data_IF_395044696557
#
_entry.id   IF_395044696557
#
_cell.length_a   1.000
_cell.length_b   1.000
_cell.length_c   1.000
_cell.angle_alpha   90.00
_cell.angle_beta   90.00
_cell.angle_gamma   90.00
#
_symmetry.space_group_name_H-M   'P 1'
#
loop_
_entity.id
_entity.type
_entity.pdbx_description
1 polymer ?
#
# COMPACT_ATOMS: atom_id res chain seq x y z
N UNK A 1 32.70 18.75 42.10
CA UNK A 1 32.79 18.73 40.88
C UNK A 1 32.58 17.41 39.68
N UNK A 2 31.23 16.85 40.01
CA UNK A 2 30.61 15.24 39.96
C UNK A 2 29.23 16.35 38.84
N UNK A 3 28.84 17.08 39.32
CA UNK A 3 27.38 18.15 38.77
C UNK A 3 27.07 18.23 37.64
N UNK A 4 28.21 18.78 37.11
CA UNK A 4 28.28 19.50 35.37
C UNK A 4 28.67 18.49 34.37
N UNK A 5 28.71 17.16 35.00
CA UNK A 5 28.46 16.19 34.04
C UNK A 5 27.30 15.15 33.38
N UNK A 6 26.29 15.38 34.40
CA UNK A 6 25.05 15.11 34.25
C UNK A 6 24.41 15.84 33.33
N UNK A 7 24.62 17.41 33.30
CA UNK A 7 23.85 18.20 31.98
C UNK A 7 24.69 18.52 30.62
N UNK A 8 25.85 17.51 30.77
CA UNK A 8 26.46 18.01 29.43
C UNK A 8 25.67 16.60 28.85
N UNK A 9 25.31 15.28 29.61
CA UNK A 9 24.79 13.80 28.82
C UNK A 9 23.60 14.30 28.07
N UNK A 10 22.71 15.04 29.22
CA UNK A 10 21.04 15.25 29.04
C UNK A 10 21.30 16.26 27.68
N UNK A 11 22.38 17.00 27.00
CA UNK A 11 22.00 17.41 25.89
C UNK A 11 22.16 17.16 24.30
N UNK A 12 23.24 15.98 24.56
CA UNK A 12 23.09 14.89 23.34
C UNK A 12 22.49 13.58 23.11
N UNK A 13 21.28 14.02 24.03
CA UNK A 13 19.59 13.09 23.55
C UNK A 13 18.87 13.61 22.72
N UNK A 14 19.09 14.48 22.34
CA UNK A 14 17.88 15.72 21.97
C UNK A 14 18.39 15.68 19.95
N UNK A 15 18.56 15.12 19.62
CA UNK A 15 19.09 15.43 18.21
C UNK A 15 18.85 14.71 16.69
N UNK A 16 18.57 13.04 17.61
CA UNK A 16 18.29 12.04 17.07
C UNK A 16 16.56 11.62 16.86
N UNK A 17 15.84 12.74 16.26
CA UNK A 17 14.27 12.13 15.43
C UNK A 17 14.94 11.68 14.20
N UNK A 18 14.98 10.70 13.95
CA UNK A 18 14.65 9.71 12.70
C UNK A 18 13.34 9.49 12.36
N UNK A 19 13.22 10.52 11.51
CA UNK A 19 11.65 9.76 10.74
C UNK A 19 12.12 8.85 9.92
N UNK A 20 11.45 7.69 10.36
CA UNK A 20 11.27 6.60 9.35
C UNK A 20 10.16 6.84 8.43
N UNK A 21 10.32 7.28 7.53
CA UNK A 21 9.71 7.39 6.14
C UNK A 21 9.20 5.94 6.00
N UNK A 22 8.36 5.38 6.06
CA UNK A 22 7.53 3.65 5.81
C UNK A 22 7.28 4.46 4.17
N UNK A 23 7.93 3.27 3.33
CA UNK A 23 7.97 3.53 1.55
C UNK A 23 6.58 2.87 1.83
N UNK A 24 5.71 3.57 1.46
CA UNK A 24 4.66 3.32 1.35
C UNK A 24 3.74 3.14 0.02
N UNK A 25 4.21 1.74 -0.71
CA UNK A 25 4.18 1.26 -2.04
C UNK A 25 2.69 1.84 -2.57
N UNK A 26 2.60 1.44 -3.35
CA UNK A 26 1.12 1.94 -4.37
C UNK A 26 0.27 0.85 -4.17
N UNK A 27 -0.93 0.76 -3.71
CA UNK A 27 -1.71 -0.44 -3.63
C UNK A 27 -3.28 -0.10 -4.53
N UNK A 28 -3.09 -1.00 -5.70
CA UNK A 28 -4.56 -0.59 -6.28
C UNK A 28 -5.37 -1.26 -6.12
N UNK A 29 -6.93 -0.90 -6.31
CA UNK A 29 -7.96 -1.75 -6.01
C UNK A 29 -8.83 -2.08 -7.59
N UNK A 30 -8.65 -3.15 -8.31
CA UNK A 30 -8.84 -3.50 -9.63
C UNK A 30 -10.38 -3.88 -9.33
N UNK A 31 -11.28 -3.30 -9.75
CA UNK A 31 -12.73 -3.73 -9.87
C UNK A 31 -13.19 -4.97 -11.15
N UNK A 32 -13.32 -6.08 -10.97
CA UNK A 32 -13.71 -7.21 -11.75
C UNK A 32 -15.19 -7.61 -12.24
N UNK A 33 -15.91 -8.59 -11.69
CA UNK A 33 -17.33 -8.73 -12.13
C UNK A 33 -17.39 -9.82 -11.17
N UNK A 34 -18.45 -10.91 -11.06
CA UNK A 34 -18.97 -12.09 -10.48
C UNK A 34 -18.18 -13.39 -10.47
N UNK A 35 -17.79 -14.15 -9.50
CA UNK A 35 -16.91 -14.84 -8.95
C UNK A 35 -17.30 -15.56 -10.10
N UNK A 36 -18.57 -16.07 -10.95
CA UNK A 36 -18.63 -16.99 -11.68
C UNK A 36 -18.60 -16.58 -13.08
N UNK A 37 -17.65 -14.92 -13.10
CA UNK A 37 -17.40 -14.46 -14.76
C UNK A 37 -15.85 -14.63 -15.18
N UNK A 38 -15.24 -14.58 -15.68
CA UNK A 38 -13.48 -14.54 -16.39
C UNK A 38 -12.61 -13.68 -15.43
N UNK A 39 -13.63 -12.40 -15.50
CA UNK A 39 -12.11 -11.19 -14.86
C UNK A 39 -11.93 -11.53 -13.18
N UNK A 40 -13.31 -12.20 -12.50
CA UNK A 40 -12.60 -12.84 -11.37
C UNK A 40 -11.55 -13.51 -11.31
N UNK A 41 -11.33 -14.41 -11.75
CA UNK A 41 -10.06 -15.31 -11.45
C UNK A 41 -9.17 -14.88 -12.08
N UNK A 42 -9.30 -13.59 -13.46
CA UNK A 42 -8.24 -13.20 -13.98
C UNK A 42 -7.28 -12.07 -13.05
N UNK A 43 -8.19 -11.16 -12.60
CA UNK A 43 -7.84 -10.52 -11.28
C UNK A 43 -7.40 -10.67 -10.54
N UNK A 44 -7.68 -11.90 -9.34
CA UNK A 44 -7.08 -12.60 -8.50
C UNK A 44 -5.35 -13.14 -8.68
N UNK A 45 -5.12 -13.67 -10.52
CA UNK A 45 -3.94 -13.71 -10.78
C UNK A 45 -3.28 -12.74 -10.79
N UNK A 46 -3.62 -11.72 -11.30
CA UNK A 46 -3.15 -10.03 -11.63
C UNK A 46 -2.50 -9.61 -10.20
N UNK A 47 -3.68 -9.71 -9.36
CA UNK A 47 -3.00 -9.18 -7.86
C UNK A 47 -2.22 -10.52 -7.22
N UNK A 48 -1.77 -11.30 -7.43
CA UNK A 48 -0.92 -12.56 -7.25
C UNK A 48 0.31 -11.84 -7.85
N UNK A 49 0.20 -11.86 -9.23
CA UNK A 49 1.77 -11.66 -10.39
C UNK A 49 2.22 -10.23 -10.07
N UNK A 50 1.57 -9.08 -9.31
CA UNK A 50 2.18 -7.54 -9.18
C UNK A 50 2.39 -8.02 -7.65
N UNK A 51 2.17 -9.27 -6.80
CA UNK A 51 2.94 -8.97 -5.17
C UNK A 51 4.00 -9.68 -5.29
N UNK A 52 4.24 -10.76 -5.96
CA UNK A 52 4.78 -11.71 -5.91
C UNK A 52 6.22 -11.18 -7.34
N UNK A 53 5.84 -10.65 -8.12
CA UNK A 53 7.18 -9.57 -9.48
C UNK A 53 7.31 -8.89 -9.16
N UNK A 54 5.98 -7.60 -9.01
CA UNK A 54 5.73 -6.72 -8.87
C UNK A 54 6.81 -5.34 -7.73
N UNK A 55 5.75 -5.96 -6.92
CA UNK A 55 5.84 -4.96 -5.80
C UNK A 55 7.23 -4.94 -4.97
N UNK A 56 8.22 -6.21 -5.26
CA UNK A 56 9.55 -6.22 -4.75
C UNK A 56 10.32 -5.04 -5.32
N UNK A 57 10.27 -4.33 -6.51
CA UNK A 57 10.92 -4.03 -7.57
C UNK A 57 10.48 -2.62 -7.47
N UNK A 58 9.14 -2.25 -7.49
CA UNK A 58 8.47 -1.12 -7.94
C UNK A 58 7.14 -0.52 -7.12
N UNK A 59 7.53 -1.70 -5.77
CA UNK A 59 6.67 -1.18 -4.73
C UNK A 59 4.94 -0.65 -4.70
N UNK A 60 4.96 -1.81 -6.31
CA UNK A 60 3.14 -1.68 -6.73
C UNK A 60 2.55 -2.87 -6.43
N UNK A 61 1.52 -2.90 -5.98
CA UNK A 61 0.63 -4.11 -5.69
C UNK A 61 -1.06 -3.95 -5.98
N UNK A 62 -1.25 -4.74 -6.52
CA UNK A 62 -2.81 -4.89 -6.46
C UNK A 62 -3.71 -6.08 -6.17
N UNK A 63 -5.17 -5.57 -5.53
CA UNK A 63 -6.14 -6.55 -4.80
C UNK A 63 -7.19 -6.08 -6.16
N UNK A 64 -7.71 -7.53 -6.12
CA UNK A 64 -8.65 -7.59 -6.66
C UNK A 64 -10.03 -7.61 -6.02
N UNK A 65 -11.60 -7.19 -6.30
CA UNK A 65 -12.64 -7.21 -5.35
C UNK A 65 -13.53 -7.53 -6.74
N UNK A 66 -14.31 -8.10 -6.37
CA UNK A 66 -15.86 -8.52 -7.13
C UNK A 66 -16.46 -7.29 -7.45
N UNK A 67 -17.81 -6.78 -8.24
CA UNK A 67 -18.52 -6.20 -8.65
C UNK A 67 -20.01 -6.91 -9.38
N UNK A 68 -20.83 -5.76 -9.55
CA UNK A 68 -21.73 -6.12 -10.41
C UNK A 68 -21.66 -6.45 -11.77
N UNK A 69 -19.83 -5.96 -12.58
CA UNK A 69 -20.00 -5.89 -13.96
C UNK A 69 -19.31 -4.51 -14.00
N UNK A 70 -19.46 -4.39 -15.71
CA UNK A 70 -18.61 -2.98 -16.09
C UNK A 70 -19.52 -1.42 -15.77
N UNK A 71 -20.99 -1.57 -15.35
CA UNK A 71 -21.33 -0.63 -15.09
C UNK A 71 -21.15 -0.31 -13.32
N UNK A 72 -21.13 -0.99 -12.80
CA UNK A 72 -20.46 -0.94 -11.29
C UNK A 72 -18.75 -0.70 -11.07
N UNK A 73 -17.87 -0.92 -12.25
CA UNK A 73 -16.48 -0.67 -12.19
C UNK A 73 -16.37 0.49 -12.37
N UNK A 74 -17.19 1.32 -13.37
CA UNK A 74 -17.10 2.56 -14.40
C UNK A 74 -17.35 3.41 -12.97
N UNK A 75 -18.70 3.30 -11.81
CA UNK A 75 -18.60 4.17 -10.91
C UNK A 75 -17.63 3.94 -9.67
N UNK A 76 -17.13 2.66 -9.81
CA UNK A 76 -15.86 2.59 -8.64
C UNK A 76 -14.96 3.42 -8.91
N UNK A 77 -14.70 3.48 -10.27
CA UNK A 77 -13.62 4.56 -10.96
C UNK A 77 -14.13 6.13 -10.17
N UNK A 78 -15.31 6.56 -11.05
CA UNK A 78 -16.03 7.54 -10.29
C UNK A 78 -15.53 8.12 -9.09
N UNK A 79 -16.32 7.61 -8.31
CA UNK A 79 -16.55 7.26 -6.96
C UNK A 79 -15.05 7.55 -5.99
N UNK A 80 -13.40 7.18 -7.04
CA UNK A 80 -12.29 6.72 -6.38
C UNK A 80 -12.17 5.79 -5.37
N UNK A 81 -13.44 4.61 -5.34
CA UNK A 81 -13.25 3.51 -4.70
C UNK A 81 -12.22 2.15 -5.40
N UNK A 82 -12.39 2.54 -7.07
CA UNK A 82 -11.41 1.60 -7.21
C UNK A 82 -10.40 2.30 -8.43
N UNK A 83 -9.20 1.94 -8.71
CA UNK A 83 -8.43 2.42 -10.09
C UNK A 83 -7.95 1.62 -11.15
#
# INVERSE_FOLDING_TARGET
>A
TMRNWLGKVALIASALSFSVHADTGTNYLLATASTGGTYYPVGGALATLTKVKIQPKHKVSVSAINSAGSGENIKLLRDKEAQ
#
